data_IF_378506399394
#
_entry.id   IF_378506399394
#
_cell.length_a   1.000
_cell.length_b   1.000
_cell.length_c   1.000
_cell.angle_alpha   90.00
_cell.angle_beta   90.00
_cell.angle_gamma   90.00
#
_symmetry.space_group_name_H-M   'P 1'
#
loop_
_entity.id
_entity.type
_entity.pdbx_description
1 polymer ?
#
# COMPACT_ATOMS: atom_id res chain seq x y z
N UNK A 1 -35.81 13.30 -21.13
CA UNK A 1 -35.13 12.39 -20.69
C UNK A 1 -35.14 10.96 -20.52
N UNK A 2 -34.07 10.02 -21.08
CA UNK A 2 -32.67 10.71 -20.89
C UNK A 2 -32.17 10.25 -21.89
N UNK A 3 -30.71 10.92 -22.45
CA UNK A 3 -29.75 10.98 -23.25
C UNK A 3 -28.81 9.54 -22.60
N UNK A 4 -28.67 8.56 -23.40
CA UNK A 4 -27.44 7.99 -23.20
C UNK A 4 -25.69 8.64 -24.11
N UNK A 5 -24.97 8.68 -23.45
CA UNK A 5 -23.99 9.30 -24.31
C UNK A 5 -22.55 7.89 -24.27
N UNK A 6 -21.84 7.74 -25.27
CA UNK A 6 -20.80 7.12 -25.58
C UNK A 6 -20.79 5.61 -25.83
N UNK A 7 -21.24 5.52 -27.33
CA UNK A 7 -20.26 4.37 -28.38
C UNK A 7 -19.48 5.61 -29.17
N UNK A 8 -18.37 5.06 -28.98
CA UNK A 8 -17.23 6.44 -29.68
C UNK A 8 -15.40 5.48 -29.72
N UNK A 9 -15.59 4.55 -30.90
CA UNK A 9 -14.68 4.27 -31.84
C UNK A 9 -12.93 4.79 -30.87
N UNK A 10 -12.17 3.91 -31.20
CA UNK A 10 -10.82 3.56 -30.86
C UNK A 10 -10.82 3.84 -32.32
N UNK A 11 -10.16 4.75 -33.16
CA UNK A 11 -9.15 4.42 -34.09
C UNK A 11 -7.95 6.56 -34.08
N UNK A 12 -6.48 5.70 -34.05
CA UNK A 12 -5.49 6.32 -34.22
C UNK A 12 -5.32 7.42 -34.82
N UNK A 13 -4.61 8.55 -34.10
CA UNK A 13 -3.57 9.11 -34.39
C UNK A 13 -2.23 9.35 -33.88
N UNK A 14 -1.68 8.85 -35.20
CA UNK A 14 -0.13 9.01 -34.81
C UNK A 14 0.65 9.93 -35.63
N UNK A 15 1.48 10.62 -35.24
CA UNK A 15 2.94 11.35 -35.43
C UNK A 15 2.67 12.52 -35.60
N UNK A 16 3.48 13.56 -34.45
CA UNK A 16 4.46 14.82 -34.98
C UNK A 16 4.50 15.84 -34.04
N UNK A 17 5.29 15.87 -32.95
CA UNK A 17 5.23 16.89 -32.27
C UNK A 17 6.46 16.58 -30.95
N UNK A 18 7.66 17.79 -31.57
CA UNK A 18 8.63 17.34 -30.66
C UNK A 18 9.00 18.15 -29.85
N UNK A 19 9.55 18.32 -28.32
CA UNK A 19 10.08 19.15 -27.01
C UNK A 19 8.60 19.83 -26.35
N UNK A 20 9.13 19.65 -25.19
CA UNK A 20 8.47 20.22 -23.80
C UNK A 20 8.54 18.97 -22.78
N UNK A 21 9.64 19.61 -22.16
CA UNK A 21 9.90 19.15 -20.85
C UNK A 21 8.91 19.56 -19.80
N UNK A 22 8.11 18.13 -19.03
CA UNK A 22 7.33 18.67 -18.37
C UNK A 22 7.96 18.98 -16.79
N UNK A 23 8.22 20.19 -16.18
CA UNK A 23 8.45 20.53 -14.89
C UNK A 23 7.76 19.02 -13.97
N UNK A 24 8.22 18.90 -12.64
CA UNK A 24 7.24 18.68 -11.78
C UNK A 24 6.27 19.67 -10.83
N UNK A 25 5.18 19.45 -10.81
CA UNK A 25 4.85 20.20 -10.28
C UNK A 25 4.55 20.59 -8.65
N UNK A 26 5.45 19.98 -8.47
CA UNK A 26 5.65 19.85 -6.87
C UNK A 26 6.99 19.86 -6.46
N UNK A 27 7.97 20.84 -6.06
CA UNK A 27 9.43 20.99 -6.14
C UNK A 27 10.13 19.95 -5.20
N UNK A 28 9.72 18.86 -4.86
CA UNK A 28 10.42 17.97 -3.88
C UNK A 28 11.35 17.65 -4.85
N UNK A 29 12.85 18.36 -4.55
CA UNK A 29 14.00 17.99 -4.95
C UNK A 29 14.75 16.96 -4.93
N UNK A 30 15.23 15.48 -4.86
CA UNK A 30 15.30 14.24 -3.89
C UNK A 30 16.74 15.10 -3.05
N UNK A 31 16.87 15.43 -1.94
CA UNK A 31 18.03 15.31 -1.44
C UNK A 31 19.18 14.12 -1.48
N UNK A 32 20.42 14.34 -2.56
CA UNK A 32 21.28 13.80 -2.50
C UNK A 32 22.01 12.58 -1.39
N UNK A 33 21.68 11.74 -0.97
CA UNK A 33 22.32 10.76 -0.29
C UNK A 33 23.69 11.18 -0.53
N UNK A 34 24.33 12.04 0.84
CA UNK A 34 25.65 12.56 0.85
C UNK A 34 26.80 11.23 1.29
N UNK A 35 26.44 10.04 0.69
CA UNK A 35 27.22 9.32 1.11
C UNK A 35 28.99 9.69 -0.04
N UNK A 36 29.72 10.73 0.90
CA UNK A 36 30.96 10.80 0.20
C UNK A 36 31.67 11.46 0.77
N UNK A 37 31.28 12.49 1.43
CA UNK A 37 31.82 13.94 2.20
C UNK A 37 31.99 13.50 3.75
N UNK A 38 33.70 12.76 3.62
CA UNK A 38 34.22 12.78 4.90
C UNK A 38 34.01 14.54 5.29
N UNK A 39 33.43 14.49 6.55
CA UNK A 39 33.64 15.66 7.06
C UNK A 39 35.11 16.29 6.82
N UNK A 40 35.18 17.54 6.50
CA UNK A 40 36.63 18.29 6.36
C UNK A 40 36.41 18.55 8.01
N UNK A 41 37.80 18.00 8.76
CA UNK A 41 38.33 18.06 9.98
C UNK A 41 37.84 19.29 10.38
N UNK A 42 37.03 20.09 11.17
CA UNK A 42 36.63 20.89 11.48
C UNK A 42 38.20 21.64 11.90
N UNK A 43 38.21 22.79 10.92
CA UNK A 43 39.63 23.01 11.15
C UNK A 43 39.46 23.88 11.91
N UNK A 44 40.66 23.72 12.96
CA UNK A 44 40.20 24.64 14.08
C UNK A 44 40.08 25.89 13.99
N UNK A 45 39.53 27.05 13.86
CA UNK A 45 39.45 28.14 13.72
C UNK A 45 40.65 28.67 14.61
N UNK A 46 41.60 29.40 14.11
CA UNK A 46 42.80 29.81 14.27
C UNK A 46 43.02 30.81 15.92
N UNK A 47 43.61 29.71 16.89
CA UNK A 47 43.24 30.55 18.23
C UNK A 47 43.84 31.77 18.17
N UNK A 48 44.14 32.41 17.37
CA UNK A 48 44.56 33.79 17.15
C UNK A 48 43.64 34.77 16.25
N UNK A 49 42.56 34.82 16.96
CA UNK A 49 41.29 35.70 16.88
C UNK A 49 41.36 36.58 17.76
N UNK A 50 41.64 37.73 17.75
CA UNK A 50 41.55 38.65 18.20
C UNK A 50 40.50 38.85 19.11
N UNK A 51 40.31 37.95 20.48
CA UNK A 51 39.37 37.81 21.12
C UNK A 51 39.47 39.65 21.94
N UNK A 52 38.42 40.34 21.55
CA UNK A 52 38.11 41.74 22.31
C UNK A 52 36.98 41.55 23.10
N UNK A 53 36.46 41.42 24.31
CA UNK A 53 35.48 41.61 24.55
C UNK A 53 34.88 42.91 25.16
N UNK A 54 33.76 43.39 24.99
CA UNK A 54 33.08 44.91 25.44
C UNK A 54 33.43 45.13 26.72
N UNK A 55 33.78 44.22 28.17
CA UNK A 55 34.64 44.95 29.04
C UNK A 55 35.62 44.87 28.80
N UNK A 56 37.08 44.63 27.86
CA UNK A 56 38.39 44.98 27.39
C UNK A 56 38.53 46.22 26.51
N UNK A 57 37.10 46.42 25.80
CA UNK A 57 36.97 47.66 25.00
C UNK A 57 37.19 48.76 26.49
N UNK A 58 36.40 48.75 27.10
CA UNK A 58 35.81 49.71 28.41
C UNK A 58 37.03 50.10 28.96
N UNK A 59 38.38 48.55 29.51
CA UNK A 59 39.26 49.29 30.15
C UNK A 59 40.42 49.55 29.10
N UNK A 60 40.51 49.58 28.03
CA UNK A 60 41.78 49.80 27.08
C UNK A 60 42.17 51.28 27.39
N UNK A 61 43.22 51.24 27.67
CA UNK A 61 43.71 52.85 27.55
C UNK A 61 44.45 53.21 26.89
N UNK A 62 44.76 54.30 26.06
CA UNK A 62 45.86 54.80 25.56
C UNK A 62 46.76 56.10 25.90
N UNK A 63 48.00 55.30 25.25
CA UNK A 63 48.46 56.50 25.90
C UNK A 63 48.78 57.68 24.95
N UNK A 64 48.89 58.99 25.86
CA UNK A 64 49.11 60.43 25.42
C UNK A 64 50.45 60.85 24.22
N UNK A 65 49.78 61.41 23.59
CA UNK A 65 51.18 61.83 22.02
C UNK A 65 50.88 63.38 21.58
N UNK A 66 51.90 63.88 21.60
CA UNK A 66 51.61 65.53 21.39
C UNK A 66 51.17 65.78 19.67
N UNK A 67 50.80 65.22 19.11
CA UNK A 67 49.67 64.63 18.43
C UNK A 67 48.81 63.77 18.07
N UNK A 68 47.74 63.22 19.10
CA UNK A 68 47.13 62.43 19.15
C UNK A 68 45.89 62.85 19.29
N UNK A 69 45.19 62.01 18.85
CA UNK A 69 43.49 62.06 18.67
C UNK A 69 42.76 62.44 20.27
N UNK A 70 41.95 63.25 20.06
CA UNK A 70 41.42 64.06 21.22
C UNK A 70 40.86 62.83 22.79
N UNK A 71 41.16 63.25 24.02
CA UNK A 71 41.00 61.91 24.64
C UNK A 71 39.43 61.55 24.94
N UNK A 72 38.48 62.45 24.87
CA UNK A 72 37.02 62.45 25.23
C UNK A 72 36.56 62.26 24.21
N UNK A 73 36.60 62.22 22.62
CA UNK A 73 36.38 61.67 21.60
C UNK A 73 36.62 60.38 21.19
N UNK A 74 37.72 59.84 21.97
CA UNK A 74 38.51 58.90 22.07
C UNK A 74 37.84 57.52 22.65
N UNK A 75 37.23 58.33 24.17
CA UNK A 75 36.92 57.95 25.06
C UNK A 75 35.06 57.57 24.39
N UNK A 76 34.59 58.34 24.25
CA UNK A 76 33.04 58.64 23.46
C UNK A 76 33.22 56.84 22.51
N UNK A 77 33.87 57.06 21.87
CA UNK A 77 34.12 55.98 20.80
C UNK A 77 34.04 54.72 21.15
N UNK A 78 35.06 54.97 22.29
CA UNK A 78 35.17 53.49 22.88
C UNK A 78 34.16 52.48 23.00
N UNK A 79 33.94 53.40 24.28
CA UNK A 79 32.31 53.51 24.86
C UNK A 79 31.10 52.74 24.19
N UNK A 80 31.41 53.93 22.61
CA UNK A 80 29.79 53.31 21.92
C UNK A 80 30.23 51.88 21.10
N UNK A 81 31.35 51.76 20.82
CA UNK A 81 32.01 50.22 20.49
C UNK A 81 32.08 49.61 21.23
N UNK A 82 32.27 49.67 22.70
CA UNK A 82 31.76 48.16 23.87
C UNK A 82 30.75 47.90 23.74
N UNK A 83 29.47 48.90 23.67
CA UNK A 83 27.77 48.92 23.24
C UNK A 83 27.50 48.18 22.31
N UNK A 84 27.93 48.49 21.24
CA UNK A 84 27.61 47.71 20.10
C UNK A 84 27.84 46.40 19.87
N UNK A 85 29.34 46.27 20.32
CA UNK A 85 29.93 45.11 20.58
C UNK A 85 29.05 44.08 21.61
N UNK A 86 28.50 44.49 22.58
CA UNK A 86 27.38 43.69 23.79
C UNK A 86 26.37 43.37 22.98
N UNK A 87 25.73 44.33 22.25
CA UNK A 87 24.52 44.08 21.59
C UNK A 87 24.77 42.98 20.86
N UNK A 88 26.05 43.01 19.88
CA UNK A 88 25.76 41.87 18.54
C UNK A 88 26.08 40.64 19.28
N UNK A 89 26.89 40.35 20.15
CA UNK A 89 27.40 38.73 20.99
C UNK A 89 26.15 38.65 21.54
N UNK A 90 25.07 39.61 22.45
CA UNK A 90 23.77 39.41 23.05
C UNK A 90 22.43 38.64 21.73
N UNK A 91 22.56 39.46 20.37
CA UNK A 91 21.75 39.30 19.27
C UNK A 91 22.47 37.89 18.62
N UNK A 92 23.78 37.49 18.42
CA UNK A 92 24.55 36.36 18.39
C UNK A 92 23.87 35.26 19.12
N UNK A 93 23.93 35.28 20.27
CA UNK A 93 23.77 34.89 21.35
C UNK A 93 22.46 33.45 20.92
N UNK A 94 21.18 34.98 20.67
CA UNK A 94 19.96 34.80 20.66
C UNK A 94 19.47 33.97 19.42
N UNK A 95 20.54 34.18 18.13
CA UNK A 95 20.61 33.58 17.50
C UNK A 95 20.88 32.03 17.29
N UNK A 96 21.67 31.81 17.71
CA UNK A 96 22.62 30.56 18.00
C UNK A 96 21.58 29.43 18.89
N UNK A 97 20.81 30.42 19.79
CA UNK A 97 19.54 29.25 20.30
C UNK A 97 18.80 28.70 20.10
N UNK A 98 18.08 29.75 18.63
CA UNK A 98 16.92 29.72 17.81
C UNK A 98 17.39 28.63 16.82
N UNK A 99 18.72 28.89 15.93
CA UNK A 99 19.24 28.16 15.38
C UNK A 99 19.48 26.42 15.80
N UNK A 100 19.94 26.15 17.30
CA UNK A 100 19.64 25.14 17.82
C UNK A 100 17.98 24.56 17.51
N UNK A 101 17.50 24.95 18.84
CA UNK A 101 15.97 24.84 18.37
C UNK A 101 14.99 24.45 16.96
N UNK A 102 15.78 25.29 15.95
CA UNK A 102 15.08 24.81 14.84
C UNK A 102 15.78 23.44 13.94
N UNK A 103 17.10 23.15 14.08
CA UNK A 103 17.74 22.19 14.24
C UNK A 103 17.50 20.98 14.78
N UNK A 104 16.63 21.11 16.44
CA UNK A 104 16.36 20.13 16.25
C UNK A 104 15.43 19.77 16.12
N UNK A 105 14.23 20.91 16.01
CA UNK A 105 13.00 20.15 14.82
C UNK A 105 12.76 20.10 14.13
N UNK A 106 13.87 19.84 13.15
CA UNK A 106 13.94 19.69 11.90
C UNK A 106 14.97 17.99 11.47
N UNK A 107 15.16 18.37 12.57
CA UNK A 107 15.89 16.34 13.27
C UNK A 107 14.40 15.65 13.36
N UNK A 108 14.09 16.15 14.29
CA UNK A 108 12.67 15.15 14.31
C UNK A 108 11.40 15.26 13.37
N UNK A 109 11.51 16.36 12.93
CA UNK A 109 10.65 15.93 11.34
C UNK A 109 11.19 15.19 10.24
N UNK A 110 12.30 14.97 10.06
CA UNK A 110 12.76 14.11 9.22
C UNK A 110 13.11 12.42 10.04
N UNK A 111 13.04 12.42 11.35
CA UNK A 111 12.68 10.95 12.14
C UNK A 111 11.56 10.91 11.70
N UNK A 112 10.85 11.43 11.88
CA UNK A 112 9.04 11.65 11.50
C UNK A 112 8.58 10.73 10.35
N UNK A 113 9.37 11.41 9.64
CA UNK A 113 9.09 11.39 7.96
C UNK A 113 9.46 10.05 7.33
N UNK A 114 10.87 9.48 8.25
CA UNK A 114 11.53 8.29 7.81
C UNK A 114 10.54 7.61 8.25
N UNK A 115 10.14 7.65 9.39
CA UNK A 115 9.33 6.32 10.25
C UNK A 115 7.74 6.24 9.28
N UNK A 116 7.47 7.76 8.70
CA UNK A 116 6.29 7.39 8.36
C UNK A 116 6.30 6.56 6.81
N UNK A 117 7.50 7.11 5.83
CA UNK A 117 8.05 6.33 4.48
C UNK A 117 7.82 4.86 4.86
N UNK A 118 8.68 4.24 6.15
CA UNK A 118 9.09 3.20 6.24
C UNK A 118 7.47 2.43 6.66
N UNK A 119 6.61 3.20 7.25
CA UNK A 119 5.15 2.41 7.13
C UNK A 119 4.42 2.59 6.16
N UNK A 120 4.44 3.12 5.63
CA UNK A 120 4.11 3.33 3.97
C UNK A 120 4.48 2.03 3.08
N UNK A 121 5.47 1.79 3.65
CA UNK A 121 5.97 0.93 2.80
C UNK A 121 5.66 -0.84 3.30
N UNK A 122 5.57 -0.73 4.45
CA UNK A 122 4.97 -1.96 5.55
C UNK A 122 3.62 -2.31 4.89
N UNK A 123 2.74 -0.70 4.87
CA UNK A 123 1.24 -1.00 4.81
C UNK A 123 1.24 -1.61 3.09
N UNK A 124 1.98 -1.13 1.95
CA UNK A 124 2.10 -1.26 0.56
C UNK A 124 2.12 -2.96 0.72
N UNK A 125 3.65 -3.35 1.26
CA UNK A 125 4.13 -5.16 1.55
C UNK A 125 2.37 -5.74 1.90
N UNK A 126 1.78 -5.11 2.96
CA UNK A 126 0.76 -6.08 3.89
C UNK A 126 -0.27 -5.81 2.64
N UNK A 127 -0.11 -5.22 2.45
CA UNK A 127 -1.89 -4.93 0.98
C UNK A 127 -1.39 -6.11 0.34
N UNK A 128 0.03 -6.39 -0.38
CA UNK A 128 0.29 -7.46 -1.46
C UNK A 128 -0.02 -8.71 -0.89
N UNK A 129 0.79 -9.06 0.49
CA UNK A 129 0.53 -9.94 0.71
C UNK A 129 -0.88 -10.44 1.13
N UNK A 130 -1.60 -9.69 1.81
CA UNK A 130 -3.43 -9.80 1.73
C UNK A 130 -4.10 -9.80 0.56
N UNK A 131 -3.56 -9.61 -0.53
CA UNK A 131 -4.17 -9.81 -1.85
C UNK A 131 -3.51 -11.38 -2.54
N UNK A 132 -2.25 -11.78 -2.00
CA UNK A 132 -2.43 -12.79 -2.75
C UNK A 132 -2.67 -13.89 -1.90
N UNK A 133 -2.42 -13.55 -0.05
CA UNK A 133 -2.89 -14.59 0.44
C UNK A 133 -4.63 -14.87 -0.18
N UNK A 134 -5.59 -13.63 -0.18
CA UNK A 134 -7.22 -14.01 -0.63
C UNK A 134 -7.50 -14.67 -2.16
N UNK A 135 -6.25 -14.58 -2.82
CA UNK A 135 -6.41 -14.96 -3.98
C UNK A 135 -5.96 -16.42 -4.11
N UNK A 136 -5.04 -17.21 -3.00
CA UNK A 136 -4.65 -18.46 -2.79
C UNK A 136 -6.15 -19.05 -2.07
N UNK A 137 -6.51 -18.38 -1.31
CA UNK A 137 -8.04 -18.80 -0.38
C UNK A 137 -9.17 -18.56 -1.35
N UNK A 138 -9.45 -18.05 -2.01
CA UNK A 138 -10.38 -18.08 -3.48
C UNK A 138 -10.37 -19.03 -4.44
N UNK A 139 -9.26 -19.58 -4.43
CA UNK A 139 -8.82 -20.30 -5.31
C UNK A 139 -8.92 -21.60 -4.67
N UNK A 140 -8.51 -22.29 -3.47
CA UNK A 140 -9.04 -23.39 -2.89
C UNK A 140 -10.55 -23.63 -2.83
N UNK A 141 -11.08 -22.59 -2.36
CA UNK A 141 -12.89 -22.61 -1.78
C UNK A 141 -13.77 -22.95 -3.31
N UNK A 142 -12.87 -22.24 -4.46
CA UNK A 142 -13.55 -22.64 -5.71
C UNK A 142 -13.10 -24.28 -6.46
N UNK A 143 -12.25 -24.61 -5.85
CA UNK A 143 -11.43 -26.33 -6.00
C UNK A 143 -12.70 -26.80 -5.16
N UNK A 144 -12.92 -26.65 -4.25
CA UNK A 144 -13.32 -27.41 -3.20
C UNK A 144 -14.58 -27.58 -3.55
N UNK A 145 -15.35 -26.58 -3.97
CA UNK A 145 -16.89 -26.15 -4.22
C UNK A 145 -16.91 -26.78 -5.35
N UNK A 146 -15.94 -26.79 -6.60
CA UNK A 146 -15.99 -27.74 -7.93
C UNK A 146 -16.09 -29.42 -7.69
N UNK A 147 -15.06 -29.61 -6.91
CA UNK A 147 -14.87 -31.17 -6.19
C UNK A 147 -16.11 -32.11 -5.23
N UNK A 148 -16.75 -30.95 -4.84
CA UNK A 148 -17.97 -31.05 -4.11
C UNK A 148 -19.13 -31.06 -5.09
N UNK A 149 -19.69 -30.18 -5.72
CA UNK A 149 -20.11 -29.89 -6.89
C UNK A 149 -20.49 -31.57 -8.21
N UNK A 150 -19.40 -32.06 -8.27
CA UNK A 150 -18.74 -33.38 -8.86
C UNK A 150 -18.87 -34.62 -8.47
N UNK A 151 -19.04 -34.46 -6.71
CA UNK A 151 -19.18 -35.53 -6.23
C UNK A 151 -20.98 -35.66 -5.89
N UNK A 152 -21.66 -34.64 -5.79
CA UNK A 152 -23.14 -34.24 -5.85
C UNK A 152 -23.76 -34.81 -6.84
N UNK A 153 -22.98 -34.83 -8.18
CA UNK A 153 -23.63 -35.02 -9.49
C UNK A 153 -23.49 -36.60 -9.81
N UNK A 154 -22.42 -36.87 -9.04
CA UNK A 154 -22.02 -38.48 -9.58
C UNK A 154 -22.93 -39.17 -8.75
N UNK A 155 -22.92 -38.86 -7.66
CA UNK A 155 -23.78 -39.67 -6.45
C UNK A 155 -25.27 -39.49 -7.42
N UNK A 156 -26.13 -38.39 -7.72
CA UNK A 156 -27.08 -38.03 -8.21
C UNK A 156 -27.57 -39.05 -9.51
N UNK A 157 -26.09 -39.06 -10.21
CA UNK A 157 -26.55 -40.05 -11.75
C UNK A 157 -26.19 -41.50 -11.26
N UNK A 158 -25.87 -41.72 -10.11
CA UNK A 158 -25.31 -43.26 -9.47
C UNK A 158 -27.43 -43.77 -8.82
N UNK A 159 -27.90 -42.60 -7.75
CA UNK A 159 -28.83 -42.55 -7.75
C UNK A 159 -30.24 -43.03 -8.78
N UNK A 160 -30.17 -42.00 -9.85
CA UNK A 160 -31.22 -41.86 -10.67
C UNK A 160 -30.85 -43.62 -11.72
N UNK A 161 -29.37 -43.99 -12.20
CA UNK A 161 -29.30 -45.39 -12.84
C UNK A 161 -29.74 -46.28 -12.25
N UNK A 162 -29.51 -46.42 -10.39
CA UNK A 162 -30.05 -47.34 -9.81
C UNK A 162 -31.82 -47.37 -10.08
N UNK A 163 -32.13 -46.04 -9.55
CA UNK A 163 -33.61 -45.82 -9.61
C UNK A 163 -34.29 -46.62 -11.36
N UNK A 164 -33.59 -46.24 -12.23
CA UNK A 164 -33.82 -46.93 -13.32
C UNK A 164 -33.72 -48.54 -13.32
N UNK A 165 -33.24 -48.82 -12.87
CA UNK A 165 -33.15 -50.52 -13.34
C UNK A 165 -33.75 -51.26 -12.03
N UNK A 166 -34.22 -50.85 -10.97
CA UNK A 166 -35.25 -50.99 -10.06
C UNK A 166 -37.03 -51.00 -11.24
N UNK A 167 -36.83 -50.04 -11.61
CA UNK A 167 -37.66 -49.69 -12.11
C UNK A 167 -37.81 -50.97 -13.72
N UNK A 168 -37.19 -50.87 -14.00
CA UNK A 168 -37.05 -51.67 -15.21
C UNK A 168 -37.47 -53.37 -14.72
N UNK A 169 -36.75 -53.50 -13.81
CA UNK A 169 -37.04 -55.02 -13.09
C UNK A 169 -38.51 -54.65 -12.63
N UNK A 170 -38.92 -53.97 -12.40
CA UNK A 170 -40.66 -54.03 -11.96
C UNK A 170 -41.07 -54.15 -13.04
N UNK A 171 -41.24 -53.49 -14.29
CA UNK A 171 -41.85 -53.97 -15.16
C UNK A 171 -41.35 -55.23 -16.01
N UNK A 172 -40.33 -55.33 -15.87
CA UNK A 172 -40.18 -57.38 -15.84
C UNK A 172 -41.09 -57.99 -15.31
N UNK A 173 -41.00 -58.39 -13.70
CA UNK A 173 -41.85 -59.04 -12.89
C UNK A 173 -42.91 -58.91 -13.14
N UNK A 174 -43.74 -57.14 -13.42
CA UNK A 174 -45.30 -57.10 -13.61
C UNK A 174 -45.88 -57.89 -15.09
N UNK A 175 -44.98 -57.88 -16.57
CA UNK A 175 -45.05 -58.52 -17.20
C UNK A 175 -44.97 -59.77 -17.67
N UNK A 176 -44.04 -60.62 -16.02
CA UNK A 176 -44.07 -62.15 -16.00
C UNK A 176 -45.15 -62.69 -15.33
N UNK A 177 -45.72 -61.94 -14.70
CA UNK A 177 -47.16 -61.84 -13.74
C UNK A 177 -48.18 -61.70 -14.82
N UNK A 178 -48.22 -60.62 -15.39
CA UNK A 178 -49.45 -60.98 -16.63
C UNK A 178 -49.33 -62.03 -17.27
N UNK A 179 -47.93 -62.63 -17.60
CA UNK A 179 -48.19 -63.70 -18.61
C UNK A 179 -48.46 -64.25 -18.05
N UNK A 180 -47.88 -64.84 -17.11
CA UNK A 180 -48.28 -66.24 -15.99
C UNK A 180 -49.45 -66.29 -15.56
N UNK A 181 -50.63 -65.07 -15.51
CA UNK A 181 -51.83 -64.96 -15.17
C UNK A 181 -53.01 -65.53 -16.27
N UNK A 182 -52.02 -64.74 -17.21
CA UNK A 182 -53.21 -64.76 -18.74
C UNK A 182 -52.81 -66.64 -19.17
N UNK A 183 -51.82 -67.48 -18.73
CA UNK A 183 -51.88 -69.14 -18.94
C UNK A 183 -52.44 -69.51 -18.16
N UNK A 184 -52.45 -69.20 -17.26
CA UNK A 184 -53.72 -69.64 -15.56
C UNK A 184 -55.19 -70.16 -16.54
N UNK A 185 -55.50 -68.73 -16.95
CA UNK A 185 -56.65 -68.08 -17.30
C UNK A 185 -57.58 -68.98 -18.70
N UNK A 186 -56.10 -69.10 -19.33
CA UNK A 186 -56.37 -69.69 -20.90
C UNK A 186 -56.66 -71.03 -20.17
N UNK A 187 -55.57 -71.83 -19.14
CA UNK A 187 -56.20 -73.51 -18.98
C UNK A 187 -57.21 -73.33 -18.15
N UNK A 188 -57.36 -72.69 -17.43
CA UNK A 188 -58.83 -73.03 -16.80
C UNK A 188 -60.38 -72.82 -17.45
N UNK A 189 -60.18 -71.87 -18.89
CA UNK A 189 -61.10 -71.97 -19.98
C UNK A 189 -60.95 -73.15 -20.50
N UNK A 190 -59.89 -73.60 -21.08
CA UNK A 190 -59.89 -74.68 -21.93
C UNK A 190 -59.94 -76.33 -21.05
N UNK A 191 -60.11 -76.09 -19.79
CA UNK A 191 -60.86 -77.39 -18.52
C UNK A 191 -62.35 -76.98 -18.49
N UNK A 192 -62.69 -76.01 -18.12
CA UNK A 192 -64.40 -76.19 -18.47
C UNK A 192 -65.05 -76.09 -20.00
N UNK A 193 -64.70 -75.79 -20.85
CA UNK A 193 -64.93 -76.40 -22.76
C UNK A 193 -64.50 -77.45 -22.77
N UNK A 194 -63.65 -78.50 -22.39
CA UNK A 194 -63.51 -79.97 -22.04
C UNK A 194 -64.46 -80.51 -21.25
N UNK A 195 -64.96 -79.88 -20.00
CA UNK A 195 -66.30 -80.73 -19.23
C UNK A 195 -67.18 -79.91 -20.11
N UNK A 196 -67.82 -78.95 -20.77
CA UNK A 196 -68.95 -78.45 -21.55
C UNK A 196 -68.75 -79.27 -22.79
N UNK A 197 -67.90 -80.02 -23.98
CA UNK A 197 -68.16 -81.12 -24.59
C UNK A 197 -68.57 -82.32 -24.33
N UNK A 198 -68.51 -82.81 -22.26
CA UNK A 198 -68.71 -84.28 -22.45
C UNK A 198 -70.45 -84.43 -21.76
N UNK A 199 -70.95 -83.28 -21.76
CA UNK A 199 -72.00 -82.82 -21.14
C UNK A 199 -73.54 -82.67 -22.35
N UNK A 200 -73.31 -82.90 -23.67
CA UNK A 200 -74.12 -83.19 -25.12
C UNK A 200 -74.27 -84.55 -25.58
#
# INVERSE_FOLDING_TARGET
MASDPFDGDVRRLRHGGRGGGNGDPAGYRPVRPEDGMSEPPASPAPADAFHLTPLDIRKQEFRKSLRGYEPIGVEDFRMRVADALERVIRERSVLEERLSALSEQLRAFRERERAMNEALVAAQQLRQDMRVAAEREAQVIKREAEAEARRILDATRAAEAEGRARMQEAERMYAGYMQGFRALLERQLAELRALEGHGG
#
